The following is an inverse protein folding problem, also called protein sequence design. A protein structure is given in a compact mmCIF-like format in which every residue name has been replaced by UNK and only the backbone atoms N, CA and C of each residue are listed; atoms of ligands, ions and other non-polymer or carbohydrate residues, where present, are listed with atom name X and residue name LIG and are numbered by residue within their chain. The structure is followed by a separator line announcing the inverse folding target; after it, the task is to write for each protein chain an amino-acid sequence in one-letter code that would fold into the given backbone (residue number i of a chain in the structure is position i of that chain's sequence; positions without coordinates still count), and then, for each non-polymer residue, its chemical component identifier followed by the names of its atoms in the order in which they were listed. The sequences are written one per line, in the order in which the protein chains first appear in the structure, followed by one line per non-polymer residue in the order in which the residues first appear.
data_IF_719765536746
#
_entry.id   IF_719765536746
#
_cell.length_a   1.000
_cell.length_b   1.000
_cell.length_c   1.000
_cell.angle_alpha   90.00
_cell.angle_beta   90.00
_cell.angle_gamma   90.00
#
_symmetry.space_group_name_H-M   'P 1'
#
loop_
_entity.id
_entity.type
_entity.pdbx_description
1 polymer ?
#
# COMPACT_ATOMS: atom_id res chain seq x y z
N UNK A 1 4.15 -6.71 -12.82
CA UNK A 1 3.52 -5.99 -13.65
C UNK A 1 4.35 -4.33 -13.12
N UNK A 2 4.21 -3.50 -14.22
CA UNK A 2 5.19 -2.07 -14.05
C UNK A 2 4.29 -1.25 -13.71
N UNK A 3 4.56 -0.04 -12.45
CA UNK A 3 4.02 0.86 -12.25
C UNK A 3 4.69 2.58 -12.54
N UNK A 4 3.98 3.07 -13.27
CA UNK A 4 4.74 4.05 -13.65
C UNK A 4 4.36 5.18 -12.29
N UNK A 5 5.44 5.85 -11.61
CA UNK A 5 5.06 6.48 -10.48
C UNK A 5 5.44 8.24 -10.94
N UNK A 6 4.53 9.25 -10.79
CA UNK A 6 4.89 10.15 -11.17
C UNK A 6 4.96 11.73 -9.71
N UNK A 7 5.96 12.05 -9.59
CA UNK A 7 5.88 12.96 -8.30
C UNK A 7 5.45 14.26 -8.87
N UNK A 8 4.57 15.20 -8.39
CA UNK A 8 4.51 16.92 -8.63
C UNK A 8 4.55 17.52 -7.35
N UNK A 9 4.89 18.35 -7.11
CA UNK A 9 4.91 19.57 -6.09
C UNK A 9 4.14 20.98 -6.51
N UNK A 10 3.32 21.20 -5.50
CA UNK A 10 2.34 22.05 -5.82
C UNK A 10 2.64 22.86 -4.43
N UNK A 11 2.41 24.71 -4.82
CA UNK A 11 2.05 25.77 -3.35
C UNK A 11 1.08 25.74 -3.07
N UNK A 12 0.93 25.75 -1.63
CA UNK A 12 -0.82 25.83 -1.43
C UNK A 12 -0.12 27.05 -0.31
N UNK A 13 -1.46 27.35 0.49
CA UNK A 13 -1.34 28.62 1.63
C UNK A 13 -0.74 27.80 2.86
N UNK A 14 -0.80 26.41 3.10
CA UNK A 14 -0.03 26.04 4.42
C UNK A 14 1.40 25.57 4.06
N UNK A 15 2.17 26.11 2.70
CA UNK A 15 3.50 25.50 2.41
C UNK A 15 3.60 24.71 1.31
N UNK A 16 4.35 24.17 0.88
CA UNK A 16 4.85 22.66 0.15
C UNK A 16 4.03 21.45 -0.47
N UNK A 17 3.30 21.39 -0.96
CA UNK A 17 2.37 20.09 -1.04
C UNK A 17 3.25 19.08 -1.94
N UNK A 18 3.46 17.85 -1.52
CA UNK A 18 3.84 16.72 -2.31
C UNK A 18 2.84 15.55 -2.60
N UNK A 19 2.87 15.19 -4.18
CA UNK A 19 1.72 14.69 -4.86
C UNK A 19 2.63 13.21 -5.13
N UNK A 20 2.31 11.61 -5.10
CA UNK A 20 2.93 10.95 -5.90
C UNK A 20 1.62 9.82 -6.21
N UNK A 21 1.64 10.05 -7.77
CA UNK A 21 0.54 9.23 -8.14
C UNK A 21 1.31 7.60 -8.83
N UNK A 22 1.04 6.56 -8.80
CA UNK A 22 1.43 5.40 -9.03
C UNK A 22 0.12 4.63 -10.22
N UNK A 23 0.65 5.12 -11.32
CA UNK A 23 -0.55 4.49 -12.41
C UNK A 23 -0.13 2.95 -13.28
N UNK A 24 -1.11 2.09 -13.43
CA UNK A 24 -0.70 1.03 -14.35
C UNK A 24 -0.43 1.41 -15.67
N UNK A 25 0.22 0.28 -16.39
CA UNK A 25 0.26 0.50 -17.82
C UNK A 25 -0.91 1.08 -18.63
N UNK A 26 -1.98 1.01 -17.86
CA UNK A 26 -3.57 1.10 -19.13
C UNK A 26 -3.67 2.73 -18.49
N UNK A 27 -2.85 3.65 -17.85
CA UNK A 27 -2.98 4.83 -17.20
C UNK A 27 -4.17 5.07 -16.23
N UNK A 28 -4.41 3.78 -15.25
CA UNK A 28 -5.56 3.97 -14.12
C UNK A 28 -4.81 4.31 -13.07
N UNK A 29 -5.16 5.20 -12.50
CA UNK A 29 -4.51 5.33 -11.41
C UNK A 29 -4.39 4.10 -9.94
N UNK A 30 -3.56 3.76 -9.18
CA UNK A 30 -3.63 2.57 -8.57
C UNK A 30 -3.39 2.96 -6.96
N UNK A 31 -2.34 4.48 -7.00
CA UNK A 31 -2.27 4.34 -5.75
C UNK A 31 -2.36 6.58 -5.77
N UNK A 32 -2.89 7.28 -4.66
CA UNK A 32 -2.08 8.77 -4.09
C UNK A 32 -1.81 8.88 -3.06
N UNK A 33 -0.97 9.47 -2.96
CA UNK A 33 -0.17 9.77 -2.06
C UNK A 33 -0.14 11.23 -1.89
N UNK A 34 -0.19 11.79 -0.78
CA UNK A 34 0.07 13.38 -0.28
C UNK A 34 0.29 13.41 0.93
N UNK A 35 1.40 14.93 1.03
CA UNK A 35 2.14 15.03 2.07
C UNK A 35 2.58 17.07 1.93
N UNK A 36 2.57 17.41 2.98
CA UNK A 36 2.63 18.58 2.97
C UNK A 36 3.82 18.62 3.95
N UNK A 37 5.11 20.32 3.89
CA UNK A 37 5.96 20.34 4.47
C UNK A 37 6.24 21.87 4.20
N UNK A 38 6.95 22.50 4.87
CA UNK A 38 7.16 24.10 4.87
C UNK A 38 8.12 24.50 3.55
N UNK A 39 8.78 23.33 2.97
CA UNK A 39 9.81 23.53 1.93
C UNK A 39 9.31 21.88 1.13
N UNK A 40 10.05 22.17 -0.30
CA UNK A 40 9.99 20.65 -0.81
C UNK A 40 10.80 19.59 -0.69
N UNK A 41 11.20 19.86 0.49
CA UNK A 41 12.51 18.97 0.67
C UNK A 41 11.34 18.26 2.19
N UNK A 42 10.81 18.99 2.81
CA UNK A 42 9.73 18.56 3.90
C UNK A 42 8.86 17.82 4.03
N UNK A 43 8.51 18.30 2.58
CA UNK A 43 7.17 17.69 1.65
C UNK A 43 7.15 16.51 0.94
N UNK A 44 8.40 16.29 0.57
CA UNK A 44 8.89 14.81 0.30
C UNK A 44 9.35 14.02 0.82
N UNK A 45 10.24 14.53 2.65
CA UNK A 45 9.88 13.95 3.56
C UNK A 45 9.05 13.36 4.51
N UNK A 46 8.24 13.83 3.85
CA UNK A 46 6.81 13.65 4.95
C UNK A 46 6.22 12.70 3.88
N UNK A 47 6.39 12.62 2.59
CA UNK A 47 5.90 11.79 1.82
C UNK A 47 6.34 10.36 1.96
N UNK A 48 7.88 10.35 1.86
CA UNK A 48 8.68 9.11 2.15
C UNK A 48 8.22 8.39 3.32
N UNK A 49 7.79 8.82 4.32
CA UNK A 49 7.17 8.58 5.90
C UNK A 49 5.85 7.99 5.06
N UNK A 50 5.08 8.86 5.19
CA UNK A 50 3.51 8.30 4.92
C UNK A 50 3.68 6.82 3.85
N UNK A 51 4.39 7.22 2.74
CA UNK A 51 4.62 6.25 2.10
C UNK A 51 4.51 4.62 2.51
N UNK A 52 6.15 4.99 3.48
CA UNK A 52 6.47 3.59 4.32
C UNK A 52 5.12 3.12 5.22
N UNK A 53 4.35 4.27 6.27
CA UNK A 53 3.61 4.11 6.70
C UNK A 53 2.13 2.84 6.00
N UNK A 54 1.87 3.63 4.91
CA UNK A 54 1.00 2.51 4.02
C UNK A 54 1.63 1.21 3.68
N UNK A 55 2.94 1.25 3.44
CA UNK A 55 2.97 -0.04 3.02
C UNK A 55 3.43 -0.88 3.92
N UNK A 56 3.76 -0.72 5.20
CA UNK A 56 3.69 -1.18 6.72
C UNK A 56 2.49 -2.08 6.81
N UNK A 57 1.38 -1.24 6.45
CA UNK A 57 -0.13 -1.31 7.06
C UNK A 57 -0.65 -2.17 5.85
N UNK A 58 -0.05 -2.24 4.68
CA UNK A 58 -0.52 -3.31 3.22
C UNK A 58 0.29 -4.75 4.00
N UNK A 59 1.38 -4.51 4.78
CA UNK A 59 1.88 -5.95 4.18
C UNK A 59 1.02 -6.69 5.80
N UNK A 60 1.02 -5.98 6.42
CA UNK A 60 0.27 -6.83 7.84
C UNK A 60 -1.29 -7.28 7.46
N UNK A 61 -2.05 -6.50 6.54
CA UNK A 61 -3.29 -6.92 6.22
C UNK A 61 -2.98 -8.50 5.51
N UNK A 62 -1.98 -8.17 4.37
CA UNK A 62 -0.90 -9.32 3.42
C UNK A 62 -1.10 -10.92 4.35
N UNK A 63 -0.54 -10.60 5.60
CA UNK A 63 -0.14 -11.48 6.37
C UNK A 63 -1.45 -12.13 6.88
N UNK A 64 -2.01 -11.20 7.35
CA UNK A 64 -3.21 -11.52 7.59
C UNK A 64 -3.98 -12.31 7.34
N UNK A 65 -3.99 -12.25 5.74
CA UNK A 65 -5.16 -12.87 4.55
C UNK A 65 -4.79 -13.98 4.40
N UNK A 66 -3.02 -13.83 4.65
CA UNK A 66 -2.03 -15.40 4.42
C UNK A 66 -2.19 -16.54 5.84
N UNK A 67 -2.47 -15.89 6.77
CA UNK A 67 -2.90 -16.85 8.05
C UNK A 67 -4.56 -17.44 8.01
N UNK A 68 -5.39 -16.36 7.72
CA UNK A 68 -6.65 -16.78 7.39
C UNK A 68 -6.84 -17.64 6.47
N UNK A 69 -6.21 -17.71 5.05
CA UNK A 69 -6.47 -18.42 4.51
C UNK A 69 -5.47 -20.22 4.63
N UNK A 70 -4.51 -19.89 5.32
CA UNK A 70 -3.45 -21.24 5.87
C UNK A 70 -4.56 -21.71 6.82
N UNK A 71 -5.84 -21.14 8.32
CA UNK A 71 -6.41 -21.88 8.94
C UNK A 71 -7.43 -22.49 8.18
N UNK A 72 -8.24 -21.69 7.30
CA UNK A 72 -9.50 -22.13 6.38
C UNK A 72 -8.94 -23.99 5.49
N UNK A 73 -7.54 -23.56 4.79
CA UNK A 73 -7.31 -25.01 4.11
C UNK A 73 -6.80 -25.69 5.28
N UNK A 74 -5.90 -25.39 6.09
CA UNK A 74 -5.87 -26.55 7.36
C UNK A 74 -7.15 -27.24 7.99
N UNK A 75 -8.36 -26.93 8.28
CA UNK A 75 -9.41 -26.89 8.61
C UNK A 75 -9.90 -27.81 7.29
N UNK A 76 -10.34 -27.55 6.49
CA UNK A 76 -11.09 -28.20 5.47
C UNK A 76 -10.36 -29.42 4.92
N UNK A 77 -9.08 -28.98 5.12
CA UNK A 77 -7.69 -30.82 4.88
C UNK A 77 -7.86 -31.99 6.52
N UNK A 78 -8.35 -31.26 7.61
CA UNK A 78 -8.53 -31.84 8.54
C UNK A 78 -10.45 -32.23 8.45
N UNK A 79 -11.21 -31.69 8.26
CA UNK A 79 -12.15 -32.41 7.81
C UNK A 79 -12.27 -33.68 6.99
N UNK A 80 -11.27 -33.48 5.79
CA UNK A 80 -11.27 -34.78 4.60
C UNK A 80 -10.56 -35.71 5.40
N UNK A 81 -10.04 -35.94 6.27
CA UNK A 81 -9.57 -37.41 6.45
C UNK A 81 -10.43 -38.26 6.50
N UNK A 82 -10.51 -39.38 5.70
CA UNK A 82 -11.45 -40.50 5.68
C UNK A 82 -11.00 -41.75 6.73
N UNK A 83 -12.24 -41.47 8.02
CA UNK A 83 -12.08 -42.29 9.09
C UNK A 83 -12.65 -43.53 8.28
N UNK A 84 -11.34 -44.30 7.45
CA UNK A 84 -11.13 -46.25 8.04
C UNK A 84 -11.46 -46.51 9.27
N UNK A 85 -12.70 -47.36 9.00
CA UNK A 85 -13.20 -48.14 10.08
C UNK A 85 -13.21 -49.39 9.32
#
# INVERSE_FOLDING_TARGET
MELRCQLRFTDDADGKRALLEARDARGCVRVTIEATGSDEGEALSALAERTRELYGAVCGIVDTVEDVARRYYDSERAEATPTDG
#
